data_IF_830408542986
#
_entry.id   IF_830408542986
#
_cell.length_a   1.000
_cell.length_b   1.000
_cell.length_c   1.000
_cell.angle_alpha   90.00
_cell.angle_beta   90.00
_cell.angle_gamma   90.00
#
_symmetry.space_group_name_H-M   'P 1'
#
loop_
_entity.id
_entity.type
_entity.pdbx_description
1 polymer ?
#
# COMPACT_ATOMS: atom_id res chain seq x y z
N UNK A 1 -54.04 4.72 45.56
CA UNK A 1 -54.13 3.92 44.18
C UNK A 1 -52.18 4.38 43.67
N UNK A 2 -51.58 3.76 44.35
CA UNK A 2 -50.14 3.33 43.75
C UNK A 2 -49.49 2.44 43.27
N UNK A 3 -49.68 1.37 43.76
CA UNK A 3 -48.92 -0.06 43.05
C UNK A 3 -49.66 -1.22 42.98
N UNK A 4 -50.96 -1.25 42.56
CA UNK A 4 -51.84 -2.48 42.03
C UNK A 4 -51.62 -1.50 40.87
N UNK A 5 -52.47 -0.64 40.49
CA UNK A 5 -52.50 -0.21 39.27
C UNK A 5 -51.49 -0.29 38.41
N UNK A 6 -50.25 -0.09 39.05
CA UNK A 6 -48.41 -0.09 38.39
C UNK A 6 -47.92 -1.50 37.99
N UNK A 7 -49.07 -2.30 38.63
CA UNK A 7 -48.49 -3.65 38.57
C UNK A 7 -49.60 -4.34 37.79
N UNK A 8 -50.59 -3.80 37.22
CA UNK A 8 -51.78 -4.51 36.34
C UNK A 8 -51.43 -3.53 35.24
N UNK A 9 -50.60 -2.54 34.94
CA UNK A 9 -50.16 -1.58 33.75
C UNK A 9 -48.87 -2.53 33.57
N UNK A 10 -47.89 -3.19 34.41
CA UNK A 10 -46.90 -4.01 33.95
C UNK A 10 -46.82 -5.70 33.45
N UNK A 11 -48.20 -5.85 34.17
CA UNK A 11 -48.08 -7.17 33.10
C UNK A 11 -49.27 -7.46 31.75
N UNK A 12 -49.86 -6.07 31.49
CA UNK A 12 -50.75 -5.83 30.26
C UNK A 12 -49.38 -5.41 29.51
N UNK A 13 -48.32 -4.82 29.55
CA UNK A 13 -47.45 -4.30 28.77
C UNK A 13 -46.12 -5.32 28.56
N UNK A 14 -46.18 -6.38 29.57
CA UNK A 14 -45.33 -7.79 29.28
C UNK A 14 -46.34 -8.91 28.24
N UNK A 15 -47.38 -8.77 28.22
CA UNK A 15 -48.07 -9.39 27.03
C UNK A 15 -47.65 -8.62 25.39
N UNK A 16 -47.71 -7.13 25.14
CA UNK A 16 -47.50 -6.67 24.26
C UNK A 16 -45.91 -6.65 24.32
N UNK A 17 -44.63 -7.34 25.37
CA UNK A 17 -43.47 -7.56 24.95
C UNK A 17 -43.27 -7.64 23.21
N UNK A 18 -43.61 -8.57 22.75
CA UNK A 18 -43.04 -8.86 21.33
C UNK A 18 -43.58 -7.93 20.26
N UNK A 19 -44.44 -7.51 20.25
CA UNK A 19 -44.81 -6.20 19.47
C UNK A 19 -43.86 -4.88 19.95
N UNK A 20 -43.70 -4.64 20.75
CA UNK A 20 -42.72 -3.48 20.66
C UNK A 20 -41.60 -3.74 20.42
N UNK A 21 -40.87 -4.74 20.72
CA UNK A 21 -39.22 -5.40 20.40
C UNK A 21 -39.77 -5.56 18.59
N UNK A 22 -40.56 -5.54 17.79
CA UNK A 22 -40.72 -5.70 16.54
C UNK A 22 -40.89 -4.33 16.01
N UNK A 23 -41.90 -2.99 16.53
CA UNK A 23 -41.74 -1.86 16.78
C UNK A 23 -40.18 -1.23 16.50
N UNK A 24 -39.62 -1.36 18.00
CA UNK A 24 -38.25 -1.10 17.95
C UNK A 24 -37.19 -1.29 16.95
N UNK A 25 -37.38 -2.72 16.47
CA UNK A 25 -36.51 -2.66 15.17
C UNK A 25 -36.69 -2.75 13.85
N UNK A 26 -38.14 -2.42 13.88
CA UNK A 26 -38.41 -1.38 12.30
C UNK A 26 -38.64 0.10 12.26
N UNK A 27 -37.80 0.70 13.64
CA UNK A 27 -37.62 2.16 14.09
C UNK A 27 -35.83 1.96 13.75
N UNK A 28 -35.07 1.59 14.46
CA UNK A 28 -33.81 1.19 14.23
C UNK A 28 -33.36 0.92 12.84
N UNK A 29 -34.06 0.11 12.13
CA UNK A 29 -33.76 -0.27 10.38
C UNK A 29 -33.83 0.74 10.08
N UNK A 30 -35.13 1.76 10.31
CA UNK A 30 -35.57 3.07 9.54
C UNK A 30 -34.10 3.83 10.06
N UNK A 31 -34.43 4.11 10.90
CA UNK A 31 -33.21 5.23 11.68
C UNK A 31 -32.06 4.72 10.79
N UNK A 32 -31.25 3.99 10.49
CA UNK A 32 -29.98 3.50 9.98
C UNK A 32 -29.89 3.53 8.94
N UNK A 33 -31.42 3.53 8.52
CA UNK A 33 -31.17 3.68 6.50
C UNK A 33 -31.48 5.23 6.21
N UNK A 34 -32.04 5.76 7.30
CA UNK A 34 -32.45 7.22 6.95
C UNK A 34 -31.00 7.84 7.01
N UNK A 35 -29.95 7.04 8.31
CA UNK A 35 -28.55 7.87 8.09
C UNK A 35 -27.46 7.86 7.12
N UNK A 36 -28.06 6.24 6.36
CA UNK A 36 -26.80 5.99 5.45
C UNK A 36 -27.87 6.97 4.03
N UNK A 37 -28.90 7.58 3.84
CA UNK A 37 -29.48 8.30 3.04
C UNK A 37 -28.70 9.56 2.87
N UNK A 38 -28.94 10.14 4.19
CA UNK A 38 -28.10 11.51 4.83
C UNK A 38 -26.39 11.60 4.54
N UNK A 39 -25.73 10.44 4.37
CA UNK A 39 -24.52 10.49 3.85
C UNK A 39 -24.28 10.74 2.91
N UNK A 40 -24.91 9.83 1.80
CA UNK A 40 -25.16 9.35 0.40
C UNK A 40 -24.79 10.80 0.15
N UNK A 41 -26.46 11.64 0.39
CA UNK A 41 -26.62 13.17 -0.10
C UNK A 41 -25.42 14.39 0.04
N UNK A 42 -24.78 14.03 1.13
CA UNK A 42 -24.17 14.92 1.90
C UNK A 42 -23.16 15.07 1.46
N UNK A 43 -22.18 13.89 0.80
CA UNK A 43 -20.62 13.89 0.48
C UNK A 43 -20.09 12.78 -0.52
N UNK A 44 -21.38 12.67 -1.40
CA UNK A 44 -20.90 12.29 -2.86
C UNK A 44 -20.99 10.92 -2.70
N UNK A 45 -21.47 9.46 -1.91
CA UNK A 45 -21.17 8.49 -2.15
C UNK A 45 -21.90 7.99 -2.96
N UNK A 46 -21.25 6.94 -3.39
CA UNK A 46 -21.88 6.32 -4.44
C UNK A 46 -22.50 4.56 -4.10
N UNK A 47 -23.52 4.16 -4.79
CA UNK A 47 -23.97 2.93 -4.50
C UNK A 47 -22.69 1.73 -4.94
N UNK A 48 -22.42 1.21 -4.38
CA UNK A 48 -21.62 -0.35 -4.47
C UNK A 48 -22.31 -1.28 -5.72
N UNK A 49 -21.86 -1.75 -6.46
CA UNK A 49 -21.82 -2.73 -7.11
C UNK A 49 -21.61 -4.37 -6.68
N UNK A 50 -22.31 -5.01 -6.17
CA UNK A 50 -21.44 -6.29 -5.81
C UNK A 50 -20.84 -7.09 -7.26
N UNK A 51 -20.03 -7.40 -7.35
CA UNK A 51 -19.95 -8.76 -8.31
C UNK A 51 -18.52 -9.82 -7.91
N UNK A 52 -18.00 -9.83 -8.89
CA UNK A 52 -16.26 -10.77 -8.89
C UNK A 52 -15.01 -9.98 -8.63
N UNK A 53 -15.37 -9.00 -8.74
CA UNK A 53 -14.02 -7.23 -8.96
C UNK A 53 -14.12 -6.65 -7.99
N UNK A 54 -12.94 -6.34 -7.66
CA UNK A 54 -12.77 -5.07 -6.57
C UNK A 54 -12.23 -4.02 -7.68
N UNK A 55 -13.43 -3.14 -7.42
CA UNK A 55 -12.69 -1.76 -8.66
C UNK A 55 -13.56 -0.83 -8.03
N UNK A 56 -12.50 0.10 -7.70
CA UNK A 56 -12.82 1.17 -7.13
C UNK A 56 -12.17 2.36 -7.66
N UNK A 57 -12.41 3.35 -8.34
CA UNK A 57 -12.86 4.85 -8.67
C UNK A 57 -12.56 5.83 -7.84
N UNK A 58 -11.47 6.64 -7.57
CA UNK A 58 -11.13 7.79 -6.74
C UNK A 58 -11.92 7.63 -5.24
N UNK A 59 -11.80 6.52 -4.93
CA UNK A 59 -11.60 6.18 -3.48
C UNK A 59 -11.18 6.69 -2.24
N UNK A 60 -12.11 7.23 -1.32
CA UNK A 60 -11.61 8.31 0.12
C UNK A 60 -11.52 6.97 1.22
N UNK A 61 -10.86 8.01 2.09
CA UNK A 61 -10.73 6.86 3.46
C UNK A 61 -11.83 8.07 3.87
N UNK A 62 -12.59 6.67 4.60
CA UNK A 62 -14.45 6.89 5.34
C UNK A 62 -14.42 8.24 6.50
N UNK A 63 -13.36 7.64 7.43
CA UNK A 63 -12.79 8.19 8.51
C UNK A 63 -11.83 9.85 8.45
N UNK A 64 -10.87 9.83 7.63
CA UNK A 64 -9.86 10.84 7.50
C UNK A 64 -10.70 11.87 6.36
N UNK A 65 -11.18 11.66 5.43
CA UNK A 65 -11.45 12.76 4.84
C UNK A 65 -12.68 13.85 5.49
N UNK A 66 -13.15 13.63 6.91
CA UNK A 66 -14.25 14.54 7.44
C UNK A 66 -13.29 14.96 8.45
N UNK A 67 -12.01 14.16 9.02
CA UNK A 67 -11.42 14.71 10.27
C UNK A 67 -10.70 16.04 9.91
N UNK A 68 -9.32 15.79 8.43
CA UNK A 68 -8.70 16.30 8.18
C UNK A 68 -9.15 17.68 7.40
N UNK A 69 -8.42 18.99 7.51
CA UNK A 69 -8.81 20.10 6.96
C UNK A 69 -8.48 20.78 5.81
N UNK A 70 -7.56 19.46 6.02
CA UNK A 70 -7.28 19.53 4.02
C UNK A 70 -7.64 18.38 3.27
N UNK A 71 -7.94 19.04 1.70
CA UNK A 71 -8.37 18.06 0.66
C UNK A 71 -7.88 16.47 0.81
N UNK A 72 -9.00 15.58 0.94
CA UNK A 72 -7.87 14.16 1.06
C UNK A 72 -7.92 13.67 -0.38
N UNK A 73 -6.47 13.16 -1.27
CA UNK A 73 -6.18 12.55 -2.07
C UNK A 73 -6.78 11.20 -2.47
N UNK A 74 -7.66 11.04 -3.35
CA UNK A 74 -8.58 9.73 -3.96
C UNK A 74 -7.59 9.49 -4.82
N UNK A 75 -7.60 7.84 -4.56
CA UNK A 75 -6.93 6.78 -5.17
C UNK A 75 -7.71 6.00 -5.73
N UNK A 76 -7.58 5.36 -6.58
CA UNK A 76 -7.60 4.07 -7.27
C UNK A 76 -7.63 2.75 -7.04
N UNK A 77 -8.29 1.34 -7.23
CA UNK A 77 -7.89 0.48 -6.17
C UNK A 77 -8.51 -0.86 -7.48
N UNK A 78 -7.82 -1.83 -8.33
CA UNK A 78 -8.31 -3.14 -8.69
C UNK A 78 -7.36 -4.12 -8.50
N UNK A 79 -8.38 -5.25 -8.30
CA UNK A 79 -8.28 -6.64 -8.14
C UNK A 79 -8.76 -7.59 -8.87
N UNK A 80 -9.17 -8.48 -8.98
CA UNK A 80 -9.60 -9.30 -9.77
C UNK A 80 -8.63 -10.91 -9.09
N UNK A 81 -9.10 -11.89 -9.75
CA UNK A 81 -8.79 -13.41 -9.54
C UNK A 81 -7.58 -13.24 -10.23
N UNK A 82 -7.14 -12.86 -11.23
CA UNK A 82 -5.62 -12.84 -11.59
C UNK A 82 -4.93 -11.63 -11.45
N UNK A 83 -5.41 -10.67 -10.66
CA UNK A 83 -4.00 -9.77 -10.00
C UNK A 83 -4.82 -9.60 -8.40
N UNK A 84 -5.08 -10.92 -7.88
CA UNK A 84 -5.39 -10.95 -6.11
C UNK A 84 -4.21 -10.37 -5.36
N UNK A 85 -3.13 -10.48 -5.63
CA UNK A 85 -1.79 -10.28 -4.71
C UNK A 85 -1.18 -8.80 -5.24
N UNK A 86 -1.40 -7.39 -4.62
CA UNK A 86 -0.82 -6.06 -4.50
C UNK A 86 0.19 -5.82 -3.59
N UNK A 87 1.32 -6.06 -4.35
CA UNK A 87 2.22 -5.69 -3.50
C UNK A 87 2.78 -3.66 -3.36
N UNK A 88 2.59 -3.14 -2.10
CA UNK A 88 2.90 -1.55 -2.36
C UNK A 88 4.11 -1.38 -1.77
N UNK A 89 4.86 -0.57 -2.82
CA UNK A 89 6.17 -0.10 -2.25
C UNK A 89 6.25 1.63 -1.86
N UNK A 90 6.88 2.29 -1.44
CA UNK A 90 6.65 3.72 -1.00
C UNK A 90 7.05 4.42 -0.17
N UNK A 91 7.52 5.40 0.32
CA UNK A 91 8.27 5.87 1.35
C UNK A 91 7.43 5.63 2.45
N UNK A 92 8.26 5.88 3.24
CA UNK A 92 7.35 6.01 4.82
C UNK A 92 6.79 7.36 4.88
N UNK A 93 5.55 7.40 5.73
CA UNK A 93 4.38 8.63 5.39
C UNK A 93 3.69 8.95 3.89
N UNK A 94 4.28 8.26 2.94
CA UNK A 94 3.34 8.66 1.66
C UNK A 94 2.00 7.92 1.63
N UNK A 95 1.78 7.17 2.74
CA UNK A 95 0.37 6.75 3.19
C UNK A 95 -0.15 5.90 2.76
N UNK A 96 0.38 4.72 2.73
CA UNK A 96 0.46 3.47 2.19
C UNK A 96 -0.36 2.94 3.30
N UNK A 97 -0.31 2.88 4.36
CA UNK A 97 -0.78 2.23 5.79
C UNK A 97 -2.87 2.79 5.73
N UNK A 98 -2.50 4.15 5.22
CA UNK A 98 -4.30 4.69 4.69
C UNK A 98 -4.74 4.48 4.15
N UNK A 99 -4.12 4.03 2.70
CA UNK A 99 -4.69 3.39 1.58
C UNK A 99 -5.01 2.17 1.37
N UNK A 100 -4.90 0.98 2.43
CA UNK A 100 -4.98 -0.30 2.55
C UNK A 100 -6.24 -0.41 3.22
N UNK A 101 -6.15 0.97 4.69
CA UNK A 101 -7.19 0.58 5.80
C UNK A 101 -8.67 1.11 4.58
N UNK A 102 -8.27 1.90 4.21
CA UNK A 102 -9.36 2.91 3.30
C UNK A 102 -10.34 1.79 2.62
N UNK A 103 -9.34 1.15 1.55
CA UNK A 103 -10.08 -0.48 1.06
C UNK A 103 -10.65 -1.47 2.09
N UNK A 104 -9.92 -1.94 2.78
CA UNK A 104 -10.88 -2.94 3.85
C UNK A 104 -11.95 -2.10 4.75
N UNK A 105 -12.28 -0.66 4.99
CA UNK A 105 -13.28 0.21 5.40
C UNK A 105 -14.42 0.01 4.00
N UNK A 106 -13.90 0.37 3.04
CA UNK A 106 -15.07 0.44 2.55
C UNK A 106 -15.33 -0.47 1.84
N UNK A 107 -14.67 -2.08 1.78
CA UNK A 107 -15.53 -3.37 1.76
C UNK A 107 -16.35 -3.87 2.66
N UNK A 108 -16.16 -3.41 4.24
CA UNK A 108 -17.03 -3.53 4.92
C UNK A 108 -18.14 -2.49 5.37
N UNK A 109 -18.69 -1.16 4.73
CA UNK A 109 -19.46 -0.47 4.15
C UNK A 109 -20.08 -0.71 3.48
N UNK A 110 -19.67 -1.44 2.38
CA UNK A 110 -20.56 -2.12 0.83
C UNK A 110 -21.22 -3.50 1.30
N UNK A 111 -20.40 -4.22 2.25
CA UNK A 111 -21.48 -5.56 2.77
C UNK A 111 -22.24 -5.28 3.74
N UNK A 112 -22.06 -3.98 4.57
CA UNK A 112 -23.33 -3.49 5.39
C UNK A 112 -23.99 -2.83 4.81
N UNK A 113 -23.90 -2.60 3.05
CA UNK A 113 -25.41 -1.87 2.35
C UNK A 113 -25.56 -0.35 2.34
N UNK A 114 -24.17 0.25 3.41
CA UNK A 114 -23.54 1.87 3.15
C UNK A 114 -23.31 1.54 1.74
N UNK A 115 -23.19 3.19 1.25
CA UNK A 115 -22.69 3.74 0.19
C UNK A 115 -21.32 4.43 0.58
N UNK A 116 -20.61 4.46 -0.83
CA UNK A 116 -19.28 4.55 -0.53
C UNK A 116 -18.84 5.78 -1.05
N UNK A 117 -17.38 6.37 -0.25
CA UNK A 117 -16.84 7.64 -0.72
C UNK A 117 -15.97 7.28 -1.86
N UNK A 118 -16.58 7.41 -3.20
CA UNK A 118 -16.14 7.18 -4.61
C UNK A 118 -16.74 7.90 -5.37
N UNK A 119 -15.97 7.67 -6.89
CA UNK A 119 -16.51 7.95 -7.73
C UNK A 119 -17.37 6.72 -8.36
N UNK A 120 -16.60 5.93 -8.14
CA UNK A 120 -17.24 4.51 -8.88
C UNK A 120 -16.44 3.71 -7.77
N UNK A 121 -17.75 2.13 -7.57
CA UNK A 121 -17.40 1.33 -6.60
C UNK A 121 -18.06 -0.03 -6.88
N UNK A 122 -16.86 -0.88 -6.81
CA UNK A 122 -17.40 -2.41 -7.25
C UNK A 122 -17.22 -3.33 -6.49
N UNK A 123 -17.20 -4.46 -5.75
CA UNK A 123 -16.90 -5.24 -4.65
C UNK A 123 -17.08 -6.62 -4.62
N UNK A 124 -15.69 -7.39 -4.52
CA UNK A 124 -16.42 -8.68 -4.23
C UNK A 124 -17.28 -8.91 -2.85
N UNK A 125 -18.35 -10.36 -2.62
CA UNK A 125 -18.06 -10.34 -1.44
C UNK A 125 -16.95 -11.14 -0.76
N UNK A 126 -16.93 -10.73 0.47
CA UNK A 126 -15.44 -11.10 1.20
C UNK A 126 -16.31 -11.49 2.44
N UNK A 127 -16.13 -12.86 2.35
CA UNK A 127 -15.93 -14.38 3.68
C UNK A 127 -15.50 -13.76 5.02
N UNK A 128 -13.91 -13.29 5.05
CA UNK A 128 -13.03 -12.78 6.00
C UNK A 128 -12.06 -11.70 5.58
N UNK A 129 -12.07 -10.71 6.54
CA UNK A 129 -11.27 -9.97 6.24
C UNK A 129 -10.09 -10.23 7.55
N UNK A 130 -8.93 -10.33 6.86
CA UNK A 130 -7.20 -10.27 8.25
C UNK A 130 -6.61 -8.99 7.85
N UNK A 131 -6.12 -8.92 9.08
CA UNK A 131 -5.29 -7.50 9.05
C UNK A 131 -4.20 -7.82 9.93
N UNK A 132 -3.13 -8.08 9.24
CA UNK A 132 -1.74 -7.70 10.01
C UNK A 132 -1.12 -5.93 9.83
N UNK A 133 -1.45 -5.18 10.92
CA UNK A 133 -1.43 -3.76 10.60
C UNK A 133 -0.40 -3.46 11.68
N UNK A 134 0.82 -2.91 11.29
CA UNK A 134 1.35 -2.35 12.29
C UNK A 134 0.92 -1.31 13.31
N UNK A 135 0.69 -2.15 14.72
CA UNK A 135 0.14 -0.97 16.18
C UNK A 135 1.82 -0.26 16.33
N UNK A 136 1.99 0.81 16.81
CA UNK A 136 2.88 1.35 17.49
C UNK A 136 2.20 0.53 18.97
N UNK A 137 3.38 -0.12 19.73
CA UNK A 137 3.44 -0.17 20.98
C UNK A 137 1.79 -1.14 21.54
N UNK A 138 1.86 -2.41 21.40
CA UNK A 138 1.59 -3.45 22.48
C UNK A 138 3.01 -3.39 23.41
N UNK A 139 3.42 -2.69 24.16
CA UNK A 139 3.99 -2.70 25.65
C UNK A 139 3.76 -3.99 26.73
N UNK A 140 2.56 -4.12 26.15
CA UNK A 140 1.77 -5.02 27.27
C UNK A 140 2.06 -6.92 27.33
N UNK A 141 2.48 -7.28 26.03
CA UNK A 141 2.69 -8.78 26.39
C UNK A 141 4.21 -8.83 26.32
N UNK A 142 4.77 -9.98 27.01
CA UNK A 142 5.77 -10.40 27.63
C UNK A 142 6.44 -11.30 26.01
N UNK A 143 6.26 -11.13 24.79
CA UNK A 143 6.34 -11.43 23.36
C UNK A 143 7.07 -10.68 22.82
N UNK A 144 8.23 -11.37 22.16
CA UNK A 144 8.98 -10.64 21.23
C UNK A 144 7.88 -9.80 19.83
N UNK A 145 7.97 -8.81 19.78
CA UNK A 145 7.27 -7.86 18.80
C UNK A 145 7.31 -8.79 17.25
N UNK A 146 8.28 -9.55 16.92
CA UNK A 146 8.36 -10.31 15.90
C UNK A 146 7.63 -11.50 15.76
N UNK A 147 7.51 -12.68 17.22
CA UNK A 147 7.17 -13.30 17.67
C UNK A 147 5.43 -13.47 17.72
N UNK A 148 5.12 -12.14 18.06
CA UNK A 148 3.41 -11.73 17.50
C UNK A 148 3.11 -11.99 16.45
N UNK A 149 4.10 -11.31 15.32
CA UNK A 149 3.81 -10.54 13.86
C UNK A 149 3.74 -12.38 13.61
N UNK A 150 4.44 -13.32 13.71
CA UNK A 150 4.37 -14.72 12.83
C UNK A 150 3.04 -15.27 13.88
N UNK A 151 2.62 -15.14 14.88
CA UNK A 151 1.44 -16.02 15.36
C UNK A 151 0.33 -15.21 14.19
N UNK A 152 0.51 -14.05 14.46
CA UNK A 152 -0.65 -13.71 13.41
C UNK A 152 -0.62 -13.64 12.15
N UNK A 153 0.66 -13.64 11.41
CA UNK A 153 0.48 -14.45 9.80
C UNK A 153 0.46 -15.95 9.96
N UNK A 154 0.49 -16.58 10.99
CA UNK A 154 0.30 -18.05 10.85
C UNK A 154 -1.04 -18.26 11.45
N UNK A 155 -1.56 -17.11 12.05
CA UNK A 155 -3.39 -17.74 11.91
C UNK A 155 -4.56 -17.07 10.85
N UNK A 156 -3.61 -16.13 9.94
CA UNK A 156 -4.17 -15.57 8.52
C UNK A 156 -3.95 -16.76 7.99
N UNK A 157 -2.54 -17.42 7.64
CA UNK A 157 -2.32 -18.53 6.86
C UNK A 157 -3.10 -19.97 6.97
N UNK A 158 -3.38 -20.12 8.39
CA UNK A 158 -4.34 -21.42 8.75
C UNK A 158 -5.39 -20.99 8.16
N UNK A 159 -6.78 -19.49 8.28
CA UNK A 159 -8.22 -19.85 7.67
C UNK A 159 -8.05 -19.20 6.86
N UNK A 160 -6.88 -18.43 5.81
CA UNK A 160 -7.81 -17.73 4.46
C UNK A 160 -8.21 -18.95 3.40
N UNK A 161 -8.95 -18.34 3.01
CA UNK A 161 -9.95 -18.93 1.87
C UNK A 161 -10.05 -18.16 0.85
N UNK A 162 -9.94 -18.46 -0.70
CA UNK A 162 -9.86 -17.70 -2.14
C UNK A 162 -10.58 -16.72 -2.06
N UNK A 163 -12.12 -16.66 -0.89
CA UNK A 163 -12.82 -15.30 -1.17
C UNK A 163 -12.42 -14.51 0.46
N UNK A 164 -11.37 -14.39 0.60
CA UNK A 164 -11.22 -13.80 1.62
C UNK A 164 -9.89 -12.60 1.18
N UNK A 165 -9.69 -11.59 2.34
CA UNK A 165 -9.45 -10.32 2.01
C UNK A 165 -8.60 -10.18 3.18
N UNK A 166 -7.09 -9.52 2.61
CA UNK A 166 -6.03 -9.81 3.54
C UNK A 166 -5.01 -8.16 3.41
N UNK A 167 -5.14 -7.74 4.50
CA UNK A 167 -4.04 -6.44 4.32
C UNK A 167 -2.77 -6.71 5.34
N UNK A 168 -1.84 -6.77 4.93
CA UNK A 168 -0.45 -6.70 5.74
C UNK A 168 0.43 -5.36 5.20
N UNK A 169 0.64 -5.23 6.41
CA UNK A 169 1.36 -3.42 6.43
C UNK A 169 3.14 -3.78 7.22
N UNK A 170 4.24 -3.62 6.47
CA UNK A 170 5.71 -3.81 7.07
C UNK A 170 6.35 -4.96 8.04
N UNK A 171 4.89 -6.32 7.15
CA UNK A 171 5.98 -7.62 8.05
C UNK A 171 7.50 -7.27 7.89
N UNK A 172 7.71 -8.14 9.41
CA UNK A 172 9.34 -8.24 8.96
C UNK A 172 10.57 -7.77 9.59
N UNK A 173 9.82 -5.77 10.33
CA UNK A 173 10.71 -5.57 10.92
C UNK A 173 11.59 -5.94 12.03
N UNK A 174 10.80 -6.72 12.96
CA UNK A 174 11.60 -7.28 14.07
C UNK A 174 12.98 -7.77 14.19
N UNK A 175 13.15 -8.13 13.04
CA UNK A 175 14.43 -9.54 12.77
C UNK A 175 15.28 -8.99 11.73
N UNK A 176 16.54 -9.88 11.56
CA UNK A 176 17.61 -9.64 11.04
C UNK A 176 16.81 -9.73 9.43
N UNK A 177 17.73 -8.32 8.87
CA UNK A 177 16.75 -7.71 7.24
C UNK A 177 17.04 -9.22 6.44
N UNK A 178 17.94 -10.08 6.34
CA UNK A 178 18.17 -11.21 5.82
C UNK A 178 16.63 -12.24 6.14
N UNK A 179 16.28 -12.42 7.54
CA UNK A 179 15.75 -13.48 8.05
C UNK A 179 14.31 -12.78 7.48
N UNK A 180 14.09 -11.73 7.92
CA UNK A 180 12.65 -10.53 7.75
C UNK A 180 12.28 -10.97 5.93
N UNK A 181 13.47 -10.52 5.12
CA UNK A 181 12.97 -10.94 3.97
C UNK A 181 12.44 -12.16 3.97
N UNK A 182 13.52 -13.13 3.73
CA UNK A 182 12.90 -14.73 3.68
C UNK A 182 11.76 -14.61 4.16
N UNK A 183 11.72 -14.78 5.11
CA UNK A 183 10.16 -15.02 6.00
C UNK A 183 9.24 -13.99 5.44
N UNK A 184 9.06 -12.77 5.33
CA UNK A 184 8.30 -12.27 4.09
C UNK A 184 8.22 -12.38 3.04
N UNK A 185 8.76 -13.12 2.09
CA UNK A 185 8.70 -13.24 0.67
C UNK A 185 7.94 -15.36 0.74
N UNK A 186 8.52 -16.35 1.60
CA UNK A 186 7.51 -17.21 2.04
C UNK A 186 5.85 -16.84 2.14
N UNK A 187 5.73 -16.16 3.20
CA UNK A 187 4.83 -15.64 3.42
C UNK A 187 3.87 -15.12 2.09
N UNK A 188 4.26 -14.11 1.41
CA UNK A 188 4.09 -13.45 0.64
C UNK A 188 3.55 -14.54 -0.74
N UNK A 189 4.32 -15.85 -0.78
CA UNK A 189 4.84 -16.84 -1.99
C UNK A 189 2.81 -17.82 -1.57
N UNK A 190 2.88 -18.08 0.06
CA UNK A 190 1.76 -18.34 0.58
C UNK A 190 0.41 -17.86 0.25
N UNK A 191 0.31 -16.61 0.50
CA UNK A 191 -0.71 -15.98 0.32
C UNK A 191 -1.22 -15.57 -0.99
N UNK A 192 -0.49 -15.72 -2.39
CA UNK A 192 -0.19 -16.05 -3.48
C UNK A 192 -0.88 -16.75 -3.66
N UNK A 193 -0.34 -18.03 -3.32
CA UNK A 193 -1.37 -19.75 -3.52
C UNK A 193 -2.85 -19.88 -2.91
N UNK A 194 -2.92 -19.24 -2.15
CA UNK A 194 -4.72 -18.94 -1.70
C UNK A 194 -5.62 -18.26 -2.71
N UNK A 195 -5.03 -17.29 -3.19
CA UNK A 195 -5.92 -16.88 -4.20
C UNK A 195 -6.96 -15.67 -4.05
N UNK A 196 -7.23 -15.36 -2.42
CA UNK A 196 -7.13 -14.27 -2.14
C UNK A 196 -7.01 -13.24 -2.56
N UNK A 197 -7.85 -11.57 -2.18
CA UNK A 197 -7.31 -10.50 -2.42
C UNK A 197 -6.42 -9.65 -1.01
N UNK A 198 -5.42 -9.81 -1.81
CA UNK A 198 -4.12 -9.45 -0.58
C UNK A 198 -3.30 -8.19 -1.26
N UNK A 199 -3.66 -6.95 -0.11
CA UNK A 199 -2.68 -6.13 -0.20
C UNK A 199 -1.66 -6.21 0.55
N UNK A 200 -0.83 -6.20 0.10
CA UNK A 200 0.51 -6.42 0.89
C UNK A 200 1.90 -5.24 1.03
N UNK A 201 1.80 -4.22 1.68
CA UNK A 201 2.20 -3.00 2.10
C UNK A 201 3.85 -3.14 2.61
N UNK A 202 5.10 -3.15 1.83
CA UNK A 202 6.24 -3.47 2.44
C UNK A 202 7.50 -2.17 2.38
N UNK A 203 8.65 -2.19 3.26
CA UNK A 203 10.00 -1.55 2.69
C UNK A 203 10.62 -2.67 2.25
N UNK A 204 10.38 -4.19 1.63
CA UNK A 204 11.47 -4.66 1.46
C UNK A 204 11.32 -4.30 0.04
N UNK A 205 12.23 -3.88 -0.71
CA UNK A 205 11.67 -3.59 -2.39
C UNK A 205 12.08 -4.44 -3.29
N UNK A 206 13.69 -5.72 -2.75
CA UNK A 206 13.61 -6.38 -2.72
C UNK A 206 12.40 -7.70 -2.96
N UNK A 207 11.50 -7.96 -2.25
CA UNK A 207 10.17 -8.54 -2.15
C UNK A 207 9.46 -8.16 -3.54
N UNK A 208 8.98 -7.01 -3.72
CA UNK A 208 8.62 -6.37 -4.36
C UNK A 208 8.74 -6.69 -6.07
N UNK A 209 10.35 -6.90 -5.87
CA UNK A 209 10.76 -7.50 -7.46
C UNK A 209 10.28 -8.78 -7.58
N UNK A 210 10.83 -9.63 -6.67
CA UNK A 210 10.92 -10.98 -6.63
C UNK A 210 9.28 -11.44 -7.20
N UNK A 211 8.55 -10.53 -6.36
CA UNK A 211 6.76 -11.24 -6.10
C UNK A 211 6.26 -10.35 -7.74
N UNK A 212 6.99 -9.65 -8.26
CA UNK A 212 6.56 -9.29 -9.20
C UNK A 212 6.40 -9.98 -10.52
N UNK A 213 7.20 -11.51 -10.24
CA UNK A 213 7.70 -12.38 -10.99
C UNK A 213 6.53 -13.30 -11.15
N UNK A 214 5.55 -13.50 -9.79
CA UNK A 214 4.45 -14.39 -9.97
C UNK A 214 2.89 -14.09 -10.58
N UNK A 215 2.65 -14.95 -10.68
CA UNK A 215 1.28 -15.21 -11.90
C UNK A 215 0.29 -14.32 -10.56
N UNK A 216 -0.66 -13.23 -10.52
CA UNK A 216 -1.44 -13.05 -9.62
C UNK A 216 -1.01 -11.48 -9.20
N UNK A 217 0.27 -11.11 -9.06
CA UNK A 217 0.78 -10.21 -8.62
C UNK A 217 0.78 -9.02 -9.29
N UNK A 218 0.48 -7.93 -8.71
CA UNK A 218 0.31 -6.63 -9.31
C UNK A 218 1.37 -6.11 -8.14
N UNK A 219 2.56 -4.93 -8.79
CA UNK A 219 3.52 -4.15 -7.79
C UNK A 219 2.79 -2.78 -8.18
N UNK A 220 2.66 -2.14 -7.44
CA UNK A 220 2.13 -0.18 -6.87
C UNK A 220 3.23 0.31 -6.06
N UNK A 221 3.53 1.38 -6.12
CA UNK A 221 4.15 2.39 -5.42
C UNK A 221 3.28 3.70 -5.17
N UNK A 222 3.64 4.15 -3.96
CA UNK A 222 3.09 5.89 -4.15
C UNK A 222 4.16 6.95 -4.38
N UNK A 223 3.63 7.86 -5.37
CA UNK A 223 4.15 8.32 -5.85
C UNK A 223 4.88 9.56 -5.41
N UNK A 224 5.94 10.17 -5.61
CA UNK A 224 6.76 10.91 -4.42
C UNK A 224 7.79 11.69 -5.77
N UNK A 225 7.51 13.47 -5.15
CA UNK A 225 8.27 14.17 -6.17
C UNK A 225 8.90 14.86 -5.63
N UNK A 226 10.48 14.77 -5.77
CA UNK A 226 11.23 15.37 -5.26
C UNK A 226 11.96 16.65 -6.32
N UNK A 227 11.85 17.72 -5.61
CA UNK A 227 12.36 18.96 -6.60
C UNK A 227 14.05 18.76 -7.19
N UNK A 228 13.99 19.58 -7.85
CA UNK A 228 15.30 18.82 -8.91
C UNK A 228 16.62 19.53 -8.46
N UNK A 229 16.47 20.36 -6.95
CA UNK A 229 17.41 20.85 -6.19
C UNK A 229 17.65 19.95 -5.13
N UNK A 230 17.08 19.17 -4.83
CA UNK A 230 17.09 18.29 -3.85
C UNK A 230 16.73 18.41 -2.71
N UNK A 231 16.09 19.94 -2.77
CA UNK A 231 15.99 20.53 -1.21
C UNK A 231 14.52 20.43 -0.94
N UNK A 232 13.20 20.00 -1.78
CA UNK A 232 12.28 19.61 -1.45
C UNK A 232 11.16 18.48 -1.28
N UNK A 233 10.75 17.52 -0.95
CA UNK A 233 10.23 16.72 -0.80
C UNK A 233 8.29 16.39 -0.87
N UNK A 234 7.77 16.15 -1.96
CA UNK A 234 6.67 16.37 -2.01
C UNK A 234 5.80 15.10 -1.97
N UNK A 235 5.25 14.58 -1.37
CA UNK A 235 4.33 13.40 -1.37
C UNK A 235 2.79 13.60 -1.96
N UNK A 236 3.13 13.03 -2.75
CA UNK A 236 1.67 13.17 -3.86
C UNK A 236 0.39 12.26 -3.38
N UNK A 237 0.52 11.09 -2.44
CA UNK A 237 -0.28 10.35 -1.84
C UNK A 237 -0.72 9.96 -2.90
N UNK A 238 -0.36 9.40 -4.36
CA UNK A 238 -1.54 8.79 -5.45
C UNK A 238 -0.46 7.48 -5.71
N UNK A 239 -1.21 6.75 -5.44
CA UNK A 239 -0.76 5.12 -6.17
C UNK A 239 -0.14 5.15 -7.65
N UNK A 240 0.80 4.57 -7.72
CA UNK A 240 1.15 4.24 -9.39
C UNK A 240 1.44 2.71 -10.12
N UNK A 241 1.22 2.43 -11.12
CA UNK A 241 1.49 1.23 -11.47
C UNK A 241 3.33 0.81 -11.31
N UNK A 242 3.14 -0.35 -11.11
CA UNK A 242 4.77 -0.32 -11.46
C UNK A 242 5.80 -0.48 -10.04
N UNK A 243 6.98 -1.18 -9.98
CA UNK A 243 8.27 -1.06 -8.79
C UNK A 243 8.63 0.53 -8.56
N UNK A 244 8.90 0.97 -7.70
CA UNK A 244 9.54 2.36 -7.42
C UNK A 244 10.65 2.06 -7.51
N UNK A 245 10.81 3.07 -8.62
CA UNK A 245 12.49 3.23 -9.80
C UNK A 245 13.19 4.26 -8.76
N UNK A 246 12.88 4.61 -7.56
CA UNK A 246 13.82 5.67 -6.76
C UNK A 246 14.11 5.23 -5.82
N UNK A 247 15.53 4.40 -5.65
CA UNK A 247 15.89 3.75 -4.53
C UNK A 247 16.28 4.44 -3.43
N UNK A 248 16.67 5.70 -3.31
CA UNK A 248 17.88 6.55 -2.29
C UNK A 248 16.87 7.50 -1.55
N UNK A 249 15.29 7.31 -1.32
CA UNK A 249 14.74 8.45 -1.03
C UNK A 249 15.25 8.33 0.80
N UNK A 250 15.40 7.50 1.33
CA UNK A 250 15.82 8.02 2.88
C UNK A 250 17.05 8.87 2.68
N UNK A 251 18.26 8.41 1.75
CA UNK A 251 19.04 9.82 2.16
C UNK A 251 18.18 11.10 1.41
N UNK A 252 17.57 11.29 0.24
CA UNK A 252 16.57 12.27 -0.02
C UNK A 252 16.15 13.11 1.00
N UNK A 253 14.99 11.92 1.97
CA UNK A 253 14.83 12.57 3.42
C UNK A 253 15.82 13.34 4.71
N UNK A 254 16.88 12.06 4.27
CA UNK A 254 18.15 12.79 5.07
C UNK A 254 19.07 14.30 4.48
N UNK A 255 18.56 14.69 3.48
CA UNK A 255 19.08 16.23 2.93
C UNK A 255 18.68 16.87 3.27
N UNK A 256 17.06 16.93 3.53
CA UNK A 256 15.92 17.95 3.93
C UNK A 256 16.16 17.90 5.93
N UNK A 257 16.80 16.73 6.36
CA UNK A 257 16.99 16.71 8.33
C UNK A 257 18.21 17.62 7.92
N UNK A 258 18.90 18.67 8.40
CA UNK A 258 19.82 18.97 8.96
C UNK A 258 21.10 18.20 9.19
N UNK A 259 21.50 17.06 8.93
CA UNK A 259 22.48 16.17 9.09
C UNK A 259 23.86 16.59 8.87
N UNK A 260 25.01 16.34 9.30
CA UNK A 260 26.08 16.71 8.66
C UNK A 260 26.41 16.54 7.67
N UNK A 261 26.68 17.43 6.86
CA UNK A 261 27.53 17.28 5.34
C UNK A 261 28.07 15.67 4.86
N UNK A 262 29.32 15.53 5.70
CA UNK A 262 30.16 14.81 5.84
C UNK A 262 29.17 13.57 6.14
N UNK A 263 28.70 13.68 7.31
CA UNK A 263 27.62 12.16 7.35
C UNK A 263 26.59 11.70 5.98
N UNK A 264 26.14 12.68 5.59
CA UNK A 264 25.32 12.38 4.20
C UNK A 264 26.39 12.11 3.12
N UNK A 265 27.21 12.50 2.82
CA UNK A 265 28.28 11.97 1.59
C UNK A 265 28.97 10.19 1.66
N UNK A 266 29.14 10.40 3.10
CA UNK A 266 29.63 8.90 3.27
C UNK A 266 28.01 8.02 3.63
N UNK A 267 27.10 8.21 3.56
CA UNK A 267 25.84 7.49 3.87
C UNK A 267 25.66 7.33 1.94
N UNK A 268 25.97 8.40 1.24
CA UNK A 268 25.65 8.29 -0.52
C UNK A 268 26.55 6.95 -0.72
N UNK A 269 27.91 7.26 -0.27
CA UNK A 269 28.96 6.60 -1.00
C UNK A 269 29.06 4.67 -0.58
N UNK A 270 27.97 4.44 1.12
CA UNK A 270 27.89 3.25 1.77
C UNK A 270 26.93 2.87 0.36
N UNK A 271 25.72 3.65 0.05
CA UNK A 271 24.56 2.80 -0.57
C UNK A 271 24.76 2.34 -1.77
N UNK A 272 26.02 3.69 -2.05
CA UNK A 272 26.20 3.41 -4.07
C UNK A 272 26.82 1.95 -4.00
N UNK A 273 27.82 1.32 -2.85
CA UNK A 273 28.73 0.24 -2.43
C UNK A 273 27.58 -0.74 -2.45
N UNK A 274 27.10 -1.01 -1.71
CA UNK A 274 26.06 -1.46 -1.42
C UNK A 274 25.03 -2.45 -2.53
N UNK A 275 24.42 -1.09 -3.37
CA UNK A 275 24.04 -1.64 -4.66
C UNK A 275 24.44 -1.92 -5.77
N UNK A 276 26.14 -1.63 -5.77
CA UNK A 276 26.84 -2.73 -6.94
C UNK A 276 26.48 -3.79 -6.80
N UNK A 277 26.83 -4.01 -5.64
CA UNK A 277 27.29 -5.78 -4.79
C UNK A 277 25.92 -6.78 -4.73
N UNK A 278 25.15 -5.14 -4.95
CA UNK A 278 23.76 -6.43 -4.96
C UNK A 278 23.27 -6.64 -6.14
N UNK A 279 23.90 -5.80 -7.71
CA UNK A 279 22.85 -5.78 -8.97
C UNK A 279 23.94 -6.80 -9.60
N UNK A 280 25.35 -7.25 -9.06
CA UNK A 280 26.37 -7.96 -9.48
C UNK A 280 25.66 -9.39 -9.43
N UNK A 281 24.65 -9.71 -8.52
CA UNK A 281 24.33 -10.60 -8.01
C UNK A 281 22.74 -11.03 -8.98
N UNK A 282 22.28 -10.11 -9.44
CA UNK A 282 20.91 -10.25 -9.82
C UNK A 282 20.87 -10.73 -11.47
N UNK A 283 22.16 -11.35 -12.34
CA UNK A 283 22.06 -11.63 -13.61
C UNK A 283 21.09 -12.95 -13.97
N UNK A 284 20.17 -12.56 -14.43
CA UNK A 284 19.64 -13.26 -15.02
C UNK A 284 19.25 -14.34 -15.00
N UNK A 285 18.02 -15.35 -14.78
CA UNK A 285 17.84 -16.97 -14.84
C UNK A 285 16.53 -17.02 -15.90
N UNK A 286 16.58 -18.05 -16.91
CA UNK A 286 15.88 -17.97 -18.11
C UNK A 286 14.80 -18.27 -17.61
N UNK A 287 14.31 -18.94 -16.15
CA UNK A 287 13.75 -19.29 -15.77
C UNK A 287 12.15 -18.03 -15.68
N UNK A 288 13.06 -16.90 -15.17
CA UNK A 288 12.91 -15.70 -15.18
C UNK A 288 11.60 -14.98 -16.52
N UNK A 289 12.35 -15.08 -17.63
CA UNK A 289 11.78 -14.49 -18.96
C UNK A 289 10.31 -15.79 -18.97
N UNK A 290 10.47 -17.19 -18.85
CA UNK A 290 8.80 -17.84 -18.82
C UNK A 290 7.68 -17.21 -17.94
N UNK A 291 8.24 -17.02 -16.92
CA UNK A 291 7.05 -16.69 -15.78
C UNK A 291 6.56 -15.00 -16.24
N UNK A 292 7.73 -14.48 -16.75
CA UNK A 292 6.85 -13.02 -17.49
C UNK A 292 6.26 -12.94 -18.65
N UNK A 293 6.21 -13.50 -19.29
CA UNK A 293 5.54 -13.93 -20.75
C UNK A 293 4.11 -14.68 -20.53
N UNK A 294 4.66 -15.77 -19.29
CA UNK A 294 2.60 -16.19 -18.91
C UNK A 294 2.08 -15.18 -18.43
N UNK A 295 2.89 -14.51 -17.92
CA UNK A 295 2.21 -13.23 -17.19
C UNK A 295 1.08 -12.38 -18.04
N UNK A 296 1.98 -11.95 -18.68
CA UNK A 296 1.97 -11.14 -19.62
C UNK A 296 0.48 -11.56 -20.75
N UNK A 297 0.23 -13.26 -21.27
CA UNK A 297 -0.55 -13.25 -21.66
C UNK A 297 -2.01 -13.94 -20.74
N UNK A 298 -1.90 -14.47 -19.51
CA UNK A 298 -2.64 -13.82 -18.86
C UNK A 298 -3.66 -13.06 -18.61
N UNK A 299 -2.57 -11.62 -18.07
CA UNK A 299 -2.82 -10.30 -18.37
C UNK A 299 -3.69 -10.16 -19.95
N UNK A 300 -3.23 -10.32 -20.99
CA UNK A 300 -4.18 -9.99 -22.11
C UNK A 300 -5.43 -10.85 -22.41
N UNK A 301 -5.07 -12.09 -22.19
CA UNK A 301 -6.82 -13.20 -21.81
C UNK A 301 -7.65 -12.64 -20.88
N UNK A 302 -7.70 -12.04 -19.40
CA UNK A 302 -8.24 -11.27 -18.53
C UNK A 302 -8.62 -9.58 -19.45
N UNK A 303 -8.17 -9.26 -20.03
CA UNK A 303 -8.63 -7.61 -20.64
C UNK A 303 -9.29 -7.93 -21.94
N UNK A 304 -9.01 -8.89 -22.70
CA UNK A 304 -9.86 -9.78 -23.55
C UNK A 304 -11.38 -9.94 -23.00
N UNK A 305 -11.04 -10.99 -21.83
CA UNK A 305 -12.91 -11.37 -21.11
C UNK A 305 -13.39 -10.17 -20.68
N UNK A 306 -12.63 -9.12 -20.10
CA UNK A 306 -13.71 -8.11 -19.76
C UNK A 306 -14.25 -7.15 -21.13
N UNK A 307 -13.26 -7.02 -22.20
CA UNK A 307 -13.36 -6.53 -23.65
C UNK A 307 -14.93 -7.35 -24.08
N UNK A 308 -14.95 -8.34 -23.96
CA UNK A 308 -16.20 -9.14 -24.58
C UNK A 308 -17.56 -9.00 -23.32
N UNK A 309 -17.42 -9.09 -21.90
CA UNK A 309 -18.42 -8.86 -21.34
C UNK A 309 -18.69 -7.79 -21.12
N UNK A 310 -17.73 -6.29 -21.23
CA UNK A 310 -18.23 -5.53 -21.35
C UNK A 310 -19.31 -4.47 -22.62
N UNK A 311 -19.24 -3.25 -21.91
CA UNK A 311 -20.51 -2.01 -22.39
C UNK A 311 -19.74 -1.69 -23.65
N UNK A 312 -18.12 -2.05 -24.04
CA UNK A 312 -17.77 -1.05 -25.41
C UNK A 312 -17.78 -1.50 -26.35
N UNK A 313 -18.21 -1.00 -27.71
CA UNK A 313 -18.94 -1.39 -28.18
C UNK A 313 -17.99 -0.30 -29.85
N UNK A 314 -18.25 -0.87 -30.86
CA UNK A 314 -18.14 -0.15 -32.43
C UNK A 314 -16.08 0.35 -32.28
N UNK A 315 -16.43 1.39 -32.45
CA UNK A 315 -15.03 2.06 -33.48
C UNK A 315 -14.21 2.25 -31.85
N UNK A 316 -15.00 2.41 -30.81
CA UNK A 316 -13.81 3.05 -29.17
C UNK A 316 -13.54 0.89 -29.26
N UNK A 317 -13.95 -0.09 -28.85
CA UNK A 317 -13.47 -1.21 -28.55
C UNK A 317 -12.23 -1.64 -30.00
N UNK A 318 -12.66 -1.39 -31.24
CA UNK A 318 -11.38 -1.35 -32.22
C UNK A 318 -9.76 -0.59 -31.98
N UNK A 319 -10.33 0.56 -31.50
CA UNK A 319 -9.18 1.61 -31.20
C UNK A 319 -8.11 1.19 -30.13
N UNK A 320 -9.42 0.05 -28.57
CA UNK A 320 -9.05 -0.43 -27.52
C UNK A 320 -8.21 -1.08 -27.80
N UNK A 321 -8.53 -2.35 -28.20
CA UNK A 321 -8.10 -3.59 -28.98
C UNK A 321 -6.75 -3.64 -29.45
N UNK A 322 -6.19 -2.34 -30.39
CA UNK A 322 -5.22 -2.39 -31.01
C UNK A 322 -4.68 -1.60 -30.39
N UNK A 323 -4.76 -1.10 -29.02
CA UNK A 323 -3.60 -0.26 -28.76
C UNK A 323 -3.28 -1.41 -27.56
N UNK A 324 -4.23 -2.05 -27.04
CA UNK A 324 -3.88 -3.41 -26.28
C UNK A 324 -2.95 -4.59 -26.96
N UNK A 325 -3.08 -4.75 -28.14
CA UNK A 325 -2.26 -5.38 -29.31
C UNK A 325 -0.61 -5.04 -29.23
N UNK A 326 -0.61 -3.20 -29.48
CA UNK A 326 0.56 -2.83 -29.47
C UNK A 326 1.50 -2.80 -28.14
N UNK A 327 0.61 -2.86 -27.25
CA UNK A 327 1.37 -3.08 -26.18
C UNK A 327 1.44 -4.52 -25.76
N UNK A 328 0.91 -5.49 -26.56
CA UNK A 328 1.11 -6.66 -25.66
C UNK A 328 2.92 -6.93 -26.58
N UNK A 329 2.90 -6.67 -27.18
CA UNK A 329 3.64 -7.05 -28.63
C UNK A 329 5.33 -6.11 -28.57
N UNK A 330 4.90 -5.02 -27.81
CA UNK A 330 6.27 -4.40 -26.97
C UNK A 330 6.24 -5.01 -25.75
N UNK A 331 5.51 -5.33 -24.56
CA UNK A 331 6.28 -5.94 -23.47
C UNK A 331 6.74 -7.65 -23.94
N UNK A 332 6.45 -8.26 -24.66
CA UNK A 332 6.72 -9.54 -25.22
C UNK A 332 8.14 -9.39 -25.93
N UNK A 333 8.13 -8.35 -26.98
CA UNK A 333 9.31 -8.24 -27.08
C UNK A 333 10.41 -7.93 -26.42
N UNK A 334 9.79 -6.78 -25.65
CA UNK A 334 11.05 -6.64 -24.27
C UNK A 334 11.93 -7.82 -23.21
N UNK A 335 10.67 -8.23 -23.20
CA UNK A 335 10.96 -10.24 -22.74
C UNK A 335 11.64 -10.88 -23.16
N UNK A 336 11.27 -10.99 -24.64
CA UNK A 336 12.54 -12.37 -26.02
C UNK A 336 14.21 -11.46 -26.01
N UNK A 337 13.84 -9.80 -26.03
CA UNK A 337 15.41 -9.35 -25.99
C UNK A 337 16.09 -9.87 -24.78
N UNK A 338 15.61 -9.84 -23.89
CA UNK A 338 16.15 -10.24 -22.23
C UNK A 338 16.37 -11.30 -22.27
N UNK A 339 15.99 -12.43 -22.60
CA UNK A 339 15.67 -13.87 -22.80
C UNK A 339 17.37 -14.01 -23.32
N UNK A 340 17.42 -13.31 -24.65
CA UNK A 340 18.25 -13.87 -25.84
C UNK A 340 19.75 -12.83 -25.37
N UNK A 341 20.03 -12.34 -24.39
CA UNK A 341 21.16 -11.67 -23.63
C UNK A 341 21.48 -12.53 -22.69
N UNK A 342 20.57 -13.43 -22.32
CA UNK A 342 20.77 -14.57 -20.99
C UNK A 342 22.10 -15.69 -21.62
N UNK A 343 21.73 -16.17 -23.12
CA UNK A 343 22.42 -16.86 -23.55
C UNK A 343 23.76 -16.89 -23.51
N UNK A 344 24.25 -16.07 -23.50
CA UNK A 344 25.85 -15.52 -24.00
C UNK A 344 26.75 -15.29 -22.64
N UNK A 345 26.24 -16.06 -21.67
CA UNK A 345 27.25 -15.49 -20.21
C UNK A 345 26.78 -16.66 -19.29
N UNK A 346 27.95 -18.15 -19.87
CA UNK A 346 28.02 -19.19 -19.03
C UNK A 346 29.54 -19.72 -18.63
N UNK A 347 30.21 -18.83 -17.62
CA UNK A 347 31.41 -18.89 -16.96
C UNK A 347 31.32 -18.21 -15.56
N UNK A 348 31.52 -18.95 -14.55
CA UNK A 348 31.16 -18.37 -13.26
C UNK A 348 31.38 -19.80 -12.29
N UNK A 349 32.38 -20.24 -11.86
CA UNK A 349 32.53 -20.55 -10.69
C UNK A 349 33.66 -19.77 -10.03
N UNK A 350 33.57 -19.82 -8.39
CA UNK A 350 34.75 -18.83 -7.57
C UNK A 350 33.76 -17.53 -7.23
N UNK A 351 33.67 -17.98 -6.19
CA UNK A 351 33.23 -16.66 -4.90
C UNK A 351 32.52 -16.96 -4.12
N UNK A 352 33.45 -17.66 -3.07
CA UNK A 352 33.72 -17.33 -1.35
C UNK A 352 35.02 -17.23 -0.68
N UNK A 353 35.36 -15.83 -0.95
CA UNK A 353 36.23 -15.06 -0.18
C UNK A 353 36.60 -13.52 -0.32
N UNK A 354 35.33 -12.87 0.45
CA UNK A 354 35.95 -11.47 0.78
C UNK A 354 34.59 -11.09 1.73
N UNK A 355 34.75 -10.66 2.97
CA UNK A 355 33.76 -10.14 3.86
C UNK A 355 34.23 -9.42 4.68
N UNK A 356 35.40 -10.15 5.48
CA UNK A 356 36.45 -10.55 6.42
C UNK A 356 37.99 -9.22 6.16
N UNK A 357 38.10 -8.84 4.95
CA UNK A 357 39.01 -7.80 4.66
C UNK A 357 38.84 -6.65 4.33
N UNK A 358 37.57 -6.14 4.30
CA UNK A 358 37.31 -4.83 3.79
C UNK A 358 37.11 -3.67 4.63
N UNK A 359 37.03 -3.95 6.87
CA UNK A 359 36.59 -3.00 7.63
C UNK A 359 38.10 -2.44 8.08
N UNK A 360 38.73 -3.47 7.78
CA UNK A 360 40.28 -3.11 8.69
C UNK A 360 41.00 -1.23 8.03
N UNK A 361 40.61 -0.78 7.12
CA UNK A 361 41.15 0.11 6.62
C UNK A 361 40.01 1.74 5.90
N UNK A 362 39.69 2.32 7.29
CA UNK A 362 39.22 3.56 7.57
C UNK A 362 38.59 3.93 8.66
N UNK A 363 39.12 4.50 9.66
CA UNK A 363 38.07 4.71 10.86
C UNK A 363 38.76 6.71 10.92
N UNK A 364 37.88 7.47 10.76
CA UNK A 364 37.80 8.92 10.64
C UNK A 364 39.11 9.60 11.46
N UNK A 365 40.43 9.64 11.43
CA UNK A 365 41.28 10.68 12.18
C UNK A 365 40.47 12.04 13.09
N UNK A 366 40.53 12.06 14.18
CA UNK A 366 40.21 12.76 15.14
C UNK A 366 41.11 14.20 15.05
N UNK A 367 40.17 15.48 14.64
CA UNK A 367 40.42 16.94 14.39
C UNK A 367 39.99 17.76 15.54
N UNK A 368 40.17 18.48 16.24
CA UNK A 368 39.82 19.46 17.35
C UNK A 368 39.30 20.99 16.54
N UNK A 369 38.82 21.76 17.13
CA UNK A 369 38.75 23.19 17.27
C UNK A 369 38.52 23.76 16.09
N UNK A 370 37.54 24.88 16.11
CA UNK A 370 37.38 25.97 17.42
C UNK A 370 36.00 26.96 16.98
N UNK A 371 35.26 27.57 17.60
CA UNK A 371 34.44 28.23 17.20
C UNK A 371 34.77 29.73 16.62
N UNK A 372 33.64 29.96 16.01
CA UNK A 372 33.44 31.52 16.03
C UNK A 372 31.52 31.53 15.90
N UNK A 373 31.05 32.69 16.55
CA UNK A 373 30.15 33.37 16.35
C UNK A 373 30.04 34.30 15.49
N UNK A 374 28.78 35.21 15.21
CA UNK A 374 27.83 36.09 14.16
C UNK A 374 27.55 35.88 12.87
N UNK A 375 26.32 35.90 12.95
CA UNK A 375 25.28 37.30 12.79
C UNK A 375 24.24 37.54 11.15
N UNK A 376 23.69 37.34 11.86
CA UNK A 376 22.23 38.44 10.83
C UNK A 376 22.22 38.38 9.06
N UNK A 377 21.24 38.13 8.64
CA UNK A 377 20.11 39.27 8.40
C UNK A 377 19.41 38.74 7.46
N UNK A 378 18.04 38.99 7.62
CA UNK A 378 16.87 38.56 6.56
C UNK A 378 16.53 39.70 5.42
N UNK A 379 16.63 39.27 3.97
CA UNK A 379 15.01 39.80 3.57
C UNK A 379 13.94 39.25 2.73
N UNK A 380 12.63 39.58 3.61
CA UNK A 380 11.42 39.17 2.31
C UNK A 380 11.52 39.67 1.13
N UNK A 381 10.66 39.05 0.61
CA UNK A 381 9.81 39.71 -0.86
C UNK A 381 8.73 38.49 -1.34
N UNK A 382 7.57 38.64 -1.37
CA UNK A 382 6.43 38.45 -1.45
C UNK A 382 6.50 37.67 -3.32
N UNK A 383 5.81 37.10 -3.53
CA UNK A 383 5.07 36.59 -5.01
C UNK A 383 4.28 35.61 -4.54
N UNK A 384 2.65 36.18 -5.10
CA UNK A 384 1.82 35.23 -5.04
C UNK A 384 1.34 34.14 -6.42
N UNK A 385 0.83 33.08 -6.51
CA UNK A 385 -0.01 32.33 -6.83
C UNK A 385 -0.41 30.72 -6.93
N UNK A 386 -1.56 30.57 -6.87
CA UNK A 386 -2.08 29.18 -7.82
C UNK A 386 -1.52 28.33 -5.88
N UNK A 387 -2.97 27.62 -5.52
CA UNK A 387 -3.72 26.71 -4.24
C UNK A 387 -3.22 25.35 -5.11
N UNK A 388 -2.19 24.99 -5.00
CA UNK A 388 -1.86 23.03 -4.87
C UNK A 388 -1.83 22.90 -3.55
N UNK A 389 -3.05 21.67 -3.20
CA UNK A 389 -3.00 21.08 -2.02
C UNK A 389 -1.63 20.46 -1.56
N UNK A 390 -0.60 20.80 -1.16
CA UNK A 390 0.60 19.98 -0.78
C UNK A 390 1.00 20.36 0.60
N UNK A 391 1.50 19.10 1.24
CA UNK A 391 1.99 18.95 2.31
C UNK A 391 3.89 19.13 1.71
N UNK A 392 4.05 20.96 2.22
CA UNK A 392 5.49 20.89 1.91
C UNK A 392 6.42 20.07 3.44
N UNK A 393 7.41 19.40 3.14
CA UNK A 393 7.99 19.06 4.55
C UNK A 393 9.16 20.41 4.56
N UNK A 394 8.84 21.14 4.96
CA UNK A 394 10.33 22.08 5.58
C UNK A 394 11.30 21.84 6.58
N UNK A 395 12.19 22.46 7.16
CA UNK A 395 13.08 22.14 8.07
C UNK A 395 12.50 22.52 9.04
N UNK A 396 11.52 22.98 9.58
CA UNK A 396 10.74 23.13 10.39
C UNK A 396 9.98 22.63 11.02
N UNK A 397 9.71 21.44 10.30
CA UNK A 397 7.79 20.73 10.41
C UNK A 397 8.29 19.14 10.56
N UNK A 398 9.52 18.97 10.69
CA UNK A 398 10.16 17.65 10.76
C UNK A 398 10.36 17.51 12.73
N UNK A 399 9.58 18.09 13.38
CA UNK A 399 9.48 18.00 14.96
C UNK A 399 8.14 17.61 15.37
N UNK A 400 7.30 17.82 14.90
CA UNK A 400 5.53 18.35 14.89
C UNK A 400 5.02 16.79 14.76
N UNK A 401 5.65 16.40 14.06
CA UNK A 401 4.74 15.44 12.52
C UNK A 401 5.10 13.96 13.72
N UNK A 402 5.30 13.36 14.49
CA UNK A 402 5.24 12.18 14.82
C UNK A 402 3.84 11.99 15.34
N UNK A 403 3.19 12.57 15.45
CA UNK A 403 1.55 12.09 16.21
C UNK A 403 0.27 12.57 15.14
N UNK A 404 1.00 12.50 13.89
CA UNK A 404 -0.35 12.39 13.27
C UNK A 404 -0.40 11.11 12.04
N UNK A 405 -0.14 10.19 13.01
CA UNK A 405 -0.58 8.84 12.37
C UNK A 405 -1.47 8.25 12.54
N UNK A 406 -2.35 8.80 13.52
CA UNK A 406 -3.45 8.18 14.74
C UNK A 406 -4.98 8.63 12.81
#
# INVERSE_FOLDING_TARGET
>A
MSDQTVHELIEDIRSEIAHLFKISEAIAMLDMLSAFAQLATNYDYVRAELTDVLAIKSGRHPIREKIHTKKFIPNDAYATQQSHFQVITGCNMSGKSTYIRSLALMTIMAQIGSFIPAEYACFPIVHQLFARVSTADDLEANVSTFAAEMREMAFILRNIESRSMVIVDELGRGTSTTDGLAIAIAIAEALVESHALVWFVTHFHDLAVVMAERSGVVSLHLAVEISPDTTKMTMLYKIAEGPETNRSYGLALAKLVDLPPGVLEYAQTVSEKMNQIAQRRHSKSRALAVSRKRNLILSLKEQLLQARDGKLEGETLRKWLKRLQDEFALRMAAIDEDESVSCGSEDGEEQERSFSELIEVTGPNTMDHQSDREESSVPLLNSSVEERSIIEISSDDVSENSSLEE
#
